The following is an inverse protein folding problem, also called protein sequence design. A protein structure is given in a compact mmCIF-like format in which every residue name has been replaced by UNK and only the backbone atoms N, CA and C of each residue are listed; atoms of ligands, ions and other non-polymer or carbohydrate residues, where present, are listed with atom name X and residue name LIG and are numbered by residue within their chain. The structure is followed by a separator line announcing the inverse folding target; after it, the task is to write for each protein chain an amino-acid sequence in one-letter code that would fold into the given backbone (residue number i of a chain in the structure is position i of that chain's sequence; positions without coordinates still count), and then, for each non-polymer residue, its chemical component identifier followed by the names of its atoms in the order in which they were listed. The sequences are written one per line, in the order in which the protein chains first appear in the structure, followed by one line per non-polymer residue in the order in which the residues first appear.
data_IF_024673956873
#
_entry.id   IF_024673956873
#
_cell.length_a   1.000
_cell.length_b   1.000
_cell.length_c   1.000
_cell.angle_alpha   90.00
_cell.angle_beta   90.00
_cell.angle_gamma   90.00
#
_symmetry.space_group_name_H-M   'P 1'
#
loop_
_entity.id
_entity.type
_entity.pdbx_description
1 polymer ?
#
# COMPACT_ATOMS: atom_id res chain seq x y z
N UNK A 1 53.88 35.91 38.17
CA UNK A 1 53.70 36.39 36.54
C UNK A 1 53.57 34.87 35.88
N UNK A 2 53.16 34.31 35.55
CA UNK A 2 53.61 32.73 34.62
C UNK A 2 52.72 33.01 33.59
N UNK A 3 54.20 32.94 32.51
CA UNK A 3 54.11 32.98 31.31
C UNK A 3 53.52 31.51 30.61
N UNK A 4 52.02 31.55 29.78
CA UNK A 4 51.93 30.24 28.95
C UNK A 4 52.23 30.12 28.24
N UNK A 5 53.22 28.99 27.36
CA UNK A 5 53.58 28.00 26.43
C UNK A 5 52.84 27.69 25.52
N UNK A 6 52.18 28.11 24.54
CA UNK A 6 51.03 27.10 23.54
C UNK A 6 52.11 26.58 22.67
N UNK A 7 52.07 25.14 22.57
CA UNK A 7 52.94 24.22 21.28
C UNK A 7 51.85 24.37 20.04
N UNK A 8 52.83 24.77 19.25
CA UNK A 8 51.85 25.04 17.94
C UNK A 8 51.43 23.22 17.40
N UNK A 9 50.24 23.16 16.47
CA UNK A 9 49.85 22.04 16.01
C UNK A 9 50.48 22.29 14.67
N UNK A 10 51.12 21.07 14.54
CA UNK A 10 51.30 20.19 13.52
C UNK A 10 50.80 18.97 13.55
N UNK A 11 49.27 18.39 13.54
CA UNK A 11 48.86 16.90 13.59
C UNK A 11 47.81 16.85 12.40
N UNK A 12 47.13 18.45 12.45
CA UNK A 12 45.33 18.44 11.64
C UNK A 12 45.49 17.85 10.15
N UNK A 13 46.41 17.96 9.80
CA UNK A 13 46.04 17.43 7.73
C UNK A 13 46.43 15.72 8.09
N UNK A 14 47.11 15.34 8.92
CA UNK A 14 47.28 13.25 8.57
C UNK A 14 46.09 12.96 8.98
N UNK A 15 45.54 13.46 9.96
CA UNK A 15 44.36 12.61 10.27
C UNK A 15 43.10 13.04 9.79
N UNK A 16 43.09 14.10 9.04
CA UNK A 16 41.74 14.88 7.87
C UNK A 16 42.14 13.66 6.72
N UNK A 17 43.54 13.16 6.47
CA UNK A 17 42.80 12.50 5.37
C UNK A 17 42.94 11.13 5.68
N UNK A 18 43.45 10.23 6.12
CA UNK A 18 43.07 9.28 7.02
C UNK A 18 41.41 9.09 7.14
N UNK A 19 40.97 9.81 7.76
CA UNK A 19 39.75 9.60 7.73
C UNK A 19 38.41 9.81 6.68
N UNK A 20 39.01 10.79 5.78
CA UNK A 20 38.20 11.25 4.31
C UNK A 20 38.65 9.36 3.73
N UNK A 21 39.67 8.52 3.63
CA UNK A 21 39.62 7.63 3.12
C UNK A 21 38.97 6.36 4.51
N UNK A 22 39.18 6.35 5.23
CA UNK A 22 38.40 5.46 6.44
C UNK A 22 36.92 5.89 5.64
N UNK A 23 36.01 7.21 5.56
CA UNK A 23 34.55 7.37 5.21
C UNK A 23 34.58 6.73 4.15
N UNK A 24 35.66 7.00 2.75
CA UNK A 24 35.25 6.48 1.39
C UNK A 24 34.77 4.78 1.65
N UNK A 25 36.00 4.15 1.95
CA UNK A 25 36.22 2.66 2.40
C UNK A 25 34.87 2.08 3.30
N UNK A 26 34.23 2.75 4.16
CA UNK A 26 33.01 2.29 4.64
C UNK A 26 31.96 2.60 3.65
N UNK A 27 31.73 3.88 3.26
CA UNK A 27 30.86 4.36 2.50
C UNK A 27 30.44 3.27 1.31
N UNK A 28 31.70 2.91 0.71
CA UNK A 28 32.01 1.83 -0.87
C UNK A 28 31.32 0.19 -0.13
N UNK A 29 31.90 0.26 1.34
CA UNK A 29 31.57 -1.27 2.07
C UNK A 29 30.06 -1.48 2.31
N UNK A 30 29.34 -0.02 2.95
CA UNK A 30 27.97 0.12 3.31
C UNK A 30 27.30 -0.38 2.16
N UNK A 31 27.85 0.38 0.91
CA UNK A 31 26.72 0.72 -0.51
C UNK A 31 26.60 -0.83 -0.80
N UNK A 32 28.23 -1.54 -1.04
CA UNK A 32 28.19 -3.23 -1.69
C UNK A 32 27.26 -4.28 -0.63
N UNK A 33 27.33 -3.79 0.64
CA UNK A 33 26.38 -4.75 1.64
C UNK A 33 24.69 -4.54 1.30
N UNK A 34 24.55 -3.17 1.19
CA UNK A 34 23.25 -2.94 0.56
C UNK A 34 22.84 -3.30 -0.69
N UNK A 35 24.10 -3.65 -1.67
CA UNK A 35 23.23 -3.76 -3.03
C UNK A 35 23.15 -5.16 -3.22
N UNK A 36 24.15 -6.27 -2.16
CA UNK A 36 23.50 -7.40 -1.98
C UNK A 36 22.45 -8.17 -0.90
N UNK A 37 21.93 -7.13 -0.11
CA UNK A 37 20.69 -7.63 0.57
C UNK A 37 19.69 -7.26 -0.13
N UNK A 38 19.65 -6.10 -0.74
CA UNK A 38 18.91 -5.60 -2.15
C UNK A 38 18.58 -6.65 -3.37
N UNK A 39 19.44 -6.86 -3.45
CA UNK A 39 19.70 -8.32 -5.07
C UNK A 39 19.16 -9.43 -3.69
N UNK A 40 19.35 -10.04 -2.97
CA UNK A 40 18.72 -11.20 -2.19
C UNK A 40 17.36 -10.78 -1.72
N UNK A 41 17.07 -9.68 -1.60
CA UNK A 41 15.66 -9.52 -1.14
C UNK A 41 14.40 -9.65 -2.55
N UNK A 42 14.71 -9.28 -3.56
CA UNK A 42 14.92 -9.17 -4.55
C UNK A 42 14.28 -10.94 -5.48
N UNK A 43 15.51 -11.48 -4.81
CA UNK A 43 15.58 -12.71 -5.56
C UNK A 43 14.44 -13.96 -4.77
N UNK A 44 14.61 -13.42 -3.99
CA UNK A 44 13.47 -13.95 -2.91
C UNK A 44 11.75 -13.94 -2.89
N UNK A 45 11.58 -12.49 -3.61
CA UNK A 45 10.65 -12.20 -3.93
C UNK A 45 9.98 -13.02 -5.41
N UNK A 46 10.66 -12.87 -6.45
CA UNK A 46 10.49 -13.35 -7.48
C UNK A 46 10.41 -15.03 -7.10
N UNK A 47 11.30 -15.67 -6.13
CA UNK A 47 10.76 -17.01 -5.95
C UNK A 47 9.64 -17.09 -5.15
N UNK A 48 9.19 -16.36 -4.14
CA UNK A 48 8.48 -16.50 -3.00
C UNK A 48 6.55 -16.25 -4.44
N UNK A 49 6.67 -15.19 -5.37
CA UNK A 49 5.69 -14.90 -6.17
C UNK A 49 5.56 -16.15 -7.31
N UNK A 50 6.58 -16.76 -7.88
CA UNK A 50 6.41 -17.53 -8.71
C UNK A 50 6.23 -18.82 -8.18
N UNK A 51 6.06 -19.44 -6.46
CA UNK A 51 5.85 -20.59 -5.99
C UNK A 51 4.44 -20.37 -5.70
N UNK A 52 3.94 -19.34 -5.30
CA UNK A 52 2.53 -18.39 -5.01
C UNK A 52 1.77 -19.27 -6.11
N UNK A 53 1.82 -18.59 -7.50
CA UNK A 53 1.25 -19.00 -8.93
C UNK A 53 1.48 -20.20 -9.30
N UNK A 54 2.17 -21.24 -8.88
CA UNK A 54 3.05 -22.41 -9.29
C UNK A 54 3.48 -22.70 -10.37
N UNK A 55 3.80 -21.34 -10.80
CA UNK A 55 4.96 -21.82 -11.71
C UNK A 55 5.61 -22.48 -11.71
N UNK A 56 6.53 -23.06 -12.93
CA UNK A 56 8.00 -23.98 -12.59
C UNK A 56 9.31 -22.98 -13.12
N UNK A 57 10.09 -22.99 -12.16
CA UNK A 57 11.32 -22.35 -13.31
C UNK A 57 11.34 -22.48 -14.81
N UNK A 58 10.94 -23.49 -14.96
CA UNK A 58 11.75 -23.41 -16.60
C UNK A 58 10.40 -22.82 -17.37
N UNK A 59 9.14 -22.97 -16.94
CA UNK A 59 7.89 -21.67 -17.71
C UNK A 59 8.43 -19.96 -17.31
N UNK A 60 8.45 -19.92 -16.53
CA UNK A 60 9.10 -18.79 -15.93
C UNK A 60 10.31 -17.87 -16.96
N UNK A 61 11.51 -18.84 -16.84
CA UNK A 61 12.51 -18.88 -17.49
C UNK A 61 11.81 -18.57 -19.32
N UNK A 62 10.39 -19.49 -19.82
CA UNK A 62 10.55 -19.46 -21.09
C UNK A 62 9.17 -18.14 -21.47
N UNK A 63 8.65 -17.56 -20.34
CA UNK A 63 7.68 -16.79 -20.47
C UNK A 63 8.36 -15.41 -20.25
N UNK A 64 9.32 -15.05 -19.47
CA UNK A 64 10.37 -14.53 -19.56
C UNK A 64 11.08 -14.27 -20.80
N UNK A 65 11.79 -14.85 -21.51
CA UNK A 65 12.18 -15.10 -22.54
C UNK A 65 13.74 -14.72 -21.97
N UNK A 66 14.09 -15.43 -20.69
CA UNK A 66 15.54 -15.71 -20.22
C UNK A 66 15.85 -17.06 -19.81
N UNK A 67 17.03 -17.47 -19.85
CA UNK A 67 17.32 -19.27 -19.55
C UNK A 67 17.13 -19.37 -17.77
N UNK A 68 16.73 -20.78 -17.82
CA UNK A 68 16.35 -21.08 -16.86
C UNK A 68 17.79 -20.80 -15.31
N UNK A 69 18.96 -20.97 -15.96
CA UNK A 69 19.89 -20.72 -14.94
C UNK A 69 20.61 -19.59 -14.65
N UNK A 70 19.77 -18.49 -15.33
CA UNK A 70 19.78 -17.45 -14.90
C UNK A 70 18.47 -16.69 -13.79
N UNK A 71 17.32 -17.02 -14.07
CA UNK A 71 16.02 -17.13 -13.01
C UNK A 71 16.53 -18.27 -11.84
N UNK A 72 17.13 -19.06 -11.77
CA UNK A 72 17.54 -20.04 -10.99
C UNK A 72 18.86 -19.17 -9.96
N UNK A 73 19.48 -18.24 -10.72
CA UNK A 73 20.91 -17.48 -10.14
C UNK A 73 20.15 -16.42 -9.43
N UNK A 74 19.41 -15.96 -9.85
CA UNK A 74 18.64 -14.57 -9.60
C UNK A 74 17.79 -14.98 -8.16
N UNK A 75 17.19 -16.22 -7.89
CA UNK A 75 16.01 -16.23 -7.22
C UNK A 75 17.14 -16.60 -6.09
N UNK A 76 18.46 -17.20 -6.47
CA UNK A 76 19.00 -17.56 -5.23
C UNK A 76 20.09 -16.64 -4.57
N UNK A 77 19.56 -15.11 -5.32
CA UNK A 77 20.27 -14.08 -4.70
C UNK A 77 21.87 -13.85 -5.28
N UNK A 78 22.61 -14.70 -6.29
CA UNK A 78 23.70 -15.32 -6.91
C UNK A 78 24.01 -14.07 -7.71
N UNK A 79 23.25 -13.71 -8.44
CA UNK A 79 23.33 -12.45 -9.29
C UNK A 79 22.08 -11.37 -9.35
N UNK A 80 22.29 -9.99 -9.94
CA UNK A 80 21.39 -8.88 -9.31
C UNK A 80 20.98 -8.88 -11.08
N UNK A 81 19.90 -8.65 -10.66
CA UNK A 81 19.04 -8.71 -11.93
C UNK A 81 19.02 -6.99 -12.54
N UNK A 82 18.95 -6.99 -13.98
CA UNK A 82 19.20 -5.45 -14.35
C UNK A 82 17.55 -5.21 -14.46
N UNK A 83 17.40 -4.02 -14.83
CA UNK A 83 15.96 -3.47 -14.52
C UNK A 83 15.48 -3.62 -15.50
N UNK A 84 15.57 -4.04 -17.02
CA UNK A 84 15.10 -5.07 -17.69
C UNK A 84 14.93 -6.30 -17.72
N UNK A 85 15.59 -6.93 -16.99
CA UNK A 85 15.49 -8.55 -16.39
C UNK A 85 14.43 -8.93 -15.82
N UNK A 86 13.91 -7.79 -14.34
CA UNK A 86 12.81 -7.41 -13.96
C UNK A 86 11.68 -7.51 -14.37
N UNK A 87 11.56 -6.39 -15.18
CA UNK A 87 10.47 -6.07 -16.51
C UNK A 87 10.00 -7.34 -16.58
N UNK A 88 11.09 -8.02 -17.43
CA UNK A 88 10.63 -9.44 -18.51
C UNK A 88 9.83 -10.58 -17.45
N UNK A 89 10.66 -10.52 -15.82
CA UNK A 89 10.32 -11.54 -15.09
C UNK A 89 8.81 -10.78 -14.51
N UNK A 90 8.53 -10.01 -14.46
CA UNK A 90 7.17 -9.49 -13.64
C UNK A 90 6.28 -9.86 -15.16
N UNK A 91 6.48 -9.47 -16.10
CA UNK A 91 5.57 -9.78 -17.41
C UNK A 91 5.14 -11.22 -17.29
N UNK A 92 6.63 -12.62 -17.07
CA UNK A 92 6.16 -13.37 -16.97
C UNK A 92 5.64 -14.30 -15.92
N UNK A 93 5.81 -13.54 -15.06
CA UNK A 93 4.08 -13.99 -13.68
C UNK A 93 2.94 -13.10 -13.57
N UNK A 94 3.19 -11.86 -14.87
CA UNK A 94 1.83 -11.22 -14.43
C UNK A 94 1.72 -10.13 -13.44
N UNK A 95 2.55 -10.03 -12.80
CA UNK A 95 2.72 -8.76 -11.87
C UNK A 95 3.41 -7.37 -11.87
N UNK A 96 3.22 -6.68 -11.70
CA UNK A 96 4.39 -5.55 -11.58
C UNK A 96 5.30 -5.49 -11.28
N UNK A 97 6.51 -4.89 -11.62
CA UNK A 97 7.58 -4.30 -11.76
C UNK A 97 7.62 -3.90 -10.02
N UNK A 98 7.03 -3.12 -9.57
CA UNK A 98 6.98 -2.86 -8.04
C UNK A 98 6.98 -4.00 -7.04
N UNK A 99 6.06 -5.14 -7.76
CA UNK A 99 5.94 -6.29 -6.67
C UNK A 99 7.09 -6.70 -6.87
N UNK A 100 8.21 -6.72 -7.78
CA UNK A 100 8.87 -7.29 -7.20
C UNK A 100 10.28 -6.77 -6.77
N UNK A 101 9.78 -5.30 -6.68
CA UNK A 101 10.98 -4.75 -5.78
C UNK A 101 11.00 -4.43 -4.46
N UNK A 102 9.53 -4.68 -3.77
CA UNK A 102 9.13 -4.72 -2.70
C UNK A 102 10.03 -5.47 -1.60
N UNK A 103 10.74 -6.62 -2.15
CA UNK A 103 11.43 -7.26 -0.66
C UNK A 103 10.57 -8.36 -0.46
N UNK A 104 10.91 -9.36 0.38
CA UNK A 104 10.55 -10.30 1.61
C UNK A 104 10.18 -9.88 2.77
N UNK A 105 9.71 -8.40 3.04
CA UNK A 105 9.19 -8.50 4.00
C UNK A 105 7.48 -8.56 3.85
N UNK A 106 6.94 -9.96 4.13
CA UNK A 106 5.48 -10.29 3.84
C UNK A 106 4.56 -9.08 3.82
N UNK A 107 2.96 -9.47 3.45
CA UNK A 107 2.49 -8.53 2.97
C UNK A 107 2.48 -7.02 3.98
N UNK A 108 2.96 -5.94 3.36
CA UNK A 108 3.62 -4.67 4.45
C UNK A 108 2.76 -4.69 5.51
N UNK A 109 2.96 -4.91 6.84
CA UNK A 109 1.94 -4.17 7.42
C UNK A 109 1.93 -3.10 7.60
N UNK A 110 0.46 -2.07 7.33
CA UNK A 110 -0.29 -0.60 7.17
C UNK A 110 -0.58 -0.79 8.11
N UNK A 111 -0.17 0.08 9.40
CA UNK A 111 -0.47 0.81 10.62
C UNK A 111 -0.96 2.31 10.12
N UNK A 112 -2.22 2.21 10.59
CA UNK A 112 -2.56 3.59 10.20
C UNK A 112 -3.39 4.29 11.44
N UNK A 113 -2.65 4.70 12.23
CA UNK A 113 -3.02 5.40 13.46
C UNK A 113 -4.43 5.93 13.83
N UNK A 114 -5.25 5.95 14.85
CA UNK A 114 -6.31 7.13 14.83
C UNK A 114 -6.22 8.47 14.65
N UNK A 115 -5.13 9.14 14.72
CA UNK A 115 -4.98 10.33 14.68
C UNK A 115 -4.02 10.56 13.27
N UNK A 116 -3.91 9.80 12.46
CA UNK A 116 -3.35 10.25 11.27
C UNK A 116 -4.51 9.90 10.26
N UNK A 117 -5.30 9.42 10.36
CA UNK A 117 -6.59 8.71 9.49
C UNK A 117 -7.72 10.37 9.42
N UNK A 118 -7.46 10.58 8.48
CA UNK A 118 -8.01 11.16 6.96
C UNK A 118 -9.41 11.45 7.39
N UNK A 119 -9.91 12.87 7.81
CA UNK A 119 -11.48 12.74 8.51
C UNK A 119 -11.57 13.90 7.19
N UNK A 120 -13.12 13.89 6.54
CA UNK A 120 -13.71 14.61 5.79
C UNK A 120 -15.11 14.99 6.82
N UNK A 121 -15.23 16.39 6.69
CA UNK A 121 -16.68 16.43 7.41
C UNK A 121 -17.59 17.74 6.15
N UNK A 122 -18.74 17.28 5.99
CA UNK A 122 -19.46 18.01 4.95
C UNK A 122 -20.67 18.82 6.12
N UNK A 123 -20.01 20.26 5.99
CA UNK A 123 -20.63 21.18 6.51
C UNK A 123 -22.14 21.42 6.20
N UNK A 124 -23.11 20.85 5.33
CA UNK A 124 -24.88 21.04 4.89
C UNK A 124 -24.86 19.87 5.56
N UNK A 125 -24.47 18.88 5.44
CA UNK A 125 -25.25 17.37 6.03
C UNK A 125 -24.71 17.30 7.12
N UNK A 126 -23.41 17.26 7.50
CA UNK A 126 -22.91 16.81 8.72
C UNK A 126 -22.39 15.43 8.81
N UNK A 127 -22.53 14.80 7.54
CA UNK A 127 -21.93 13.99 7.54
C UNK A 127 -20.27 14.04 8.09
N UNK A 128 -19.66 12.96 9.07
CA UNK A 128 -17.99 13.09 9.04
C UNK A 128 -17.70 11.40 8.22
N UNK A 129 -16.64 11.66 7.97
CA UNK A 129 -16.62 10.25 7.21
C UNK A 129 -14.58 10.31 7.73
N UNK A 130 -14.16 8.95 8.09
CA UNK A 130 -13.08 8.75 8.72
C UNK A 130 -12.65 7.66 7.98
N UNK A 131 -11.47 8.11 7.03
CA UNK A 131 -10.68 6.99 6.32
C UNK A 131 -9.79 5.74 7.58
N UNK A 132 -10.27 4.47 7.67
CA UNK A 132 -9.76 3.98 8.51
C UNK A 132 -8.36 3.02 7.38
N UNK A 133 -8.72 2.56 6.17
CA UNK A 133 -7.56 1.74 5.91
C UNK A 133 -6.40 2.91 5.18
N UNK A 134 -5.37 2.23 5.20
CA UNK A 134 -4.00 3.01 5.22
C UNK A 134 -4.75 3.48 2.87
N UNK A 135 -4.43 4.91 2.80
CA UNK A 135 -4.36 5.27 1.34
C UNK A 135 -3.45 4.79 0.55
N UNK A 136 -3.95 3.87 -0.39
CA UNK A 136 -3.26 3.50 -1.62
C UNK A 136 -3.42 3.48 -2.80
N UNK A 137 -2.54 3.96 -4.23
CA UNK A 137 -3.47 4.41 -5.29
C UNK A 137 -3.48 2.71 -6.05
N UNK A 138 -3.31 1.52 -5.13
CA UNK A 138 -3.15 0.41 -5.59
C UNK A 138 -4.17 -0.54 -4.98
N UNK A 139 -5.10 0.38 -3.97
CA UNK A 139 -5.71 -0.17 -2.68
C UNK A 139 -7.00 -0.64 -3.40
N UNK A 140 -7.57 -1.86 -3.32
CA UNK A 140 -8.85 -2.38 -4.03
C UNK A 140 -10.08 -2.40 -2.94
N UNK A 141 -9.47 -1.96 -1.62
CA UNK A 141 -9.97 -2.08 -0.49
C UNK A 141 -10.29 -0.61 0.47
N UNK A 142 -11.60 -0.28 0.56
CA UNK A 142 -11.37 1.41 1.51
C UNK A 142 -12.38 0.96 2.28
N UNK A 143 -11.87 1.31 3.95
CA UNK A 143 -12.71 1.40 4.88
C UNK A 143 -13.08 2.31 5.39
N UNK A 144 -14.18 2.71 5.69
CA UNK A 144 -14.32 3.69 5.56
C UNK A 144 -15.75 3.80 7.12
N UNK A 145 -15.56 5.08 8.11
CA UNK A 145 -16.35 4.97 9.39
C UNK A 145 -16.91 5.87 9.16
N UNK A 146 -18.20 6.19 8.94
CA UNK A 146 -18.91 7.19 8.47
C UNK A 146 -19.85 7.44 9.93
N UNK A 147 -20.31 8.39 10.39
CA UNK A 147 -21.30 9.46 11.69
C UNK A 147 -22.04 10.34 10.27
N UNK A 148 -23.62 9.87 10.90
CA UNK A 148 -24.36 11.52 10.32
C UNK A 148 -25.38 11.78 11.53
N UNK A 149 -25.83 13.37 11.67
CA UNK A 149 -26.83 13.43 12.60
C UNK A 149 -28.25 12.89 12.40
N UNK A 150 -28.65 13.31 13.31
CA UNK A 150 -30.28 12.57 13.38
C UNK A 150 -31.43 13.15 12.23
N UNK A 151 -31.87 12.19 11.29
CA UNK A 151 -32.69 12.70 10.15
C UNK A 151 -31.72 13.67 8.96
N UNK A 152 -30.71 13.22 8.61
CA UNK A 152 -29.84 13.76 8.00
C UNK A 152 -29.88 12.89 6.52
N UNK A 153 -29.41 13.38 5.51
CA UNK A 153 -29.06 12.37 4.63
C UNK A 153 -27.90 12.87 4.28
N UNK A 154 -26.88 11.90 3.48
CA UNK A 154 -25.52 12.25 2.88
C UNK A 154 -25.40 12.73 1.45
N UNK A 155 -26.29 13.15 0.66
CA UNK A 155 -26.37 13.72 -0.71
C UNK A 155 -26.50 12.37 -1.22
N UNK A 156 -26.73 12.39 -2.77
CA UNK A 156 -26.48 11.61 -3.48
C UNK A 156 -24.71 11.17 -4.19
N UNK A 157 -24.81 9.94 -3.93
CA UNK A 157 -23.35 9.43 -4.69
C UNK A 157 -23.35 9.10 -5.76
N UNK A 158 -22.59 9.24 -6.73
CA UNK A 158 -22.47 8.81 -8.16
C UNK A 158 -22.02 7.77 -8.44
N UNK A 159 -22.59 6.53 -9.11
CA UNK A 159 -22.16 5.43 -9.26
C UNK A 159 -20.81 5.39 -9.51
N UNK A 160 -20.05 4.71 -9.12
CA UNK A 160 -18.43 3.60 -8.87
C UNK A 160 -18.36 3.35 -10.80
N UNK A 161 -17.31 3.02 -10.59
CA UNK A 161 -16.82 1.70 -11.64
C UNK A 161 -17.39 0.64 -11.24
N UNK A 162 -17.81 -0.26 -12.37
CA UNK A 162 -18.38 -1.17 -12.71
C UNK A 162 -17.71 -2.30 -12.28
N UNK A 163 -18.50 -3.59 -11.50
CA UNK A 163 -17.91 -4.35 -10.27
C UNK A 163 -17.29 -3.77 -8.82
N UNK A 164 -17.72 -2.63 -8.83
CA UNK A 164 -17.07 -1.87 -7.47
C UNK A 164 -18.77 -2.39 -6.41
N UNK A 165 -18.42 -3.26 -5.28
CA UNK A 165 -19.37 -3.15 -4.19
C UNK A 165 -19.03 -2.61 -3.34
N UNK A 166 -20.10 -2.41 -2.37
CA UNK A 166 -19.81 -1.56 -1.01
C UNK A 166 -20.88 -2.69 -0.23
N UNK A 167 -20.45 -2.57 1.09
CA UNK A 167 -20.73 -3.72 2.39
C UNK A 167 -20.72 -2.33 3.40
N UNK A 168 -21.93 -2.37 4.11
CA UNK A 168 -22.88 -1.21 5.18
C UNK A 168 -22.74 -2.07 6.33
N UNK A 169 -21.67 -2.12 7.64
CA UNK A 169 -22.06 -2.49 8.15
C UNK A 169 -22.28 -1.54 9.69
N UNK A 170 -23.98 -1.52 10.56
CA UNK A 170 -24.36 -0.27 11.23
C UNK A 170 -24.20 -0.73 12.78
N UNK A 171 -23.31 0.43 13.15
CA UNK A 171 -22.49 0.08 14.47
C UNK A 171 -23.39 0.65 15.67
N UNK A 172 -24.58 1.63 15.09
CA UNK A 172 -24.85 2.93 16.14
C UNK A 172 -26.49 3.02 15.54
N UNK A 173 -27.45 3.62 15.30
CA UNK A 173 -28.86 3.71 15.11
C UNK A 173 -29.41 3.31 14.27
N UNK A 174 -30.17 3.81 12.89
CA UNK A 174 -30.76 3.42 11.91
C UNK A 174 -30.85 3.90 10.63
N UNK A 175 -30.10 3.47 9.70
CA UNK A 175 -29.88 3.63 8.49
C UNK A 175 -31.21 3.53 7.54
N UNK A 176 -31.21 4.30 6.36
CA UNK A 176 -31.76 3.91 5.28
C UNK A 176 -30.93 4.14 4.29
N UNK A 177 -30.71 3.05 3.27
CA UNK A 177 -30.00 3.44 2.09
C UNK A 177 -30.77 2.67 0.80
N UNK A 178 -30.70 3.61 -0.20
CA UNK A 178 -30.83 3.89 -1.64
C UNK A 178 -29.70 3.61 -2.32
N UNK A 179 -30.25 2.61 -3.58
CA UNK A 179 -29.40 2.34 -4.04
C UNK A 179 -30.23 2.10 -5.51
N UNK A 180 -30.03 3.21 -6.67
CA UNK A 180 -30.58 2.94 -7.66
C UNK A 180 -32.49 3.36 -7.29
N UNK A 181 -33.58 2.09 -7.80
CA UNK A 181 -34.74 2.40 -7.35
C UNK A 181 -35.08 1.38 -5.71
N UNK A 182 -34.15 1.03 -5.54
CA UNK A 182 -33.96 -0.31 -4.10
C UNK A 182 -33.81 0.91 -2.85
N UNK A 183 -34.48 0.37 -1.77
CA UNK A 183 -34.57 1.47 -0.44
C UNK A 183 -34.83 0.44 0.47
N UNK A 184 -34.01 0.57 1.48
CA UNK A 184 -34.12 -0.64 2.57
C UNK A 184 -33.46 0.18 3.28
N UNK A 185 -34.00 -0.54 5.30
CA UNK A 185 -33.09 -0.10 6.37
C UNK A 185 -32.41 -1.23 6.84
N UNK A 186 -31.65 -0.43 8.02
CA UNK A 186 -30.96 -1.17 8.72
C UNK A 186 -30.77 -0.61 10.10
N UNK A 187 -30.98 -1.17 10.86
CA UNK A 187 -30.88 -1.15 12.34
C UNK A 187 -29.15 -1.57 13.01
N UNK A 188 -28.88 -1.04 14.07
CA UNK A 188 -27.67 -1.16 14.66
C UNK A 188 -27.45 -2.73 14.70
N UNK A 189 -26.43 -3.35 14.12
CA UNK A 189 -26.14 -5.00 14.47
C UNK A 189 -26.28 -5.18 12.87
N UNK A 190 -26.96 -4.75 11.87
CA UNK A 190 -27.12 -5.04 11.00
C UNK A 190 -26.35 -4.95 9.68
N UNK A 191 -26.67 -5.64 8.68
CA UNK A 191 -25.38 -5.46 7.08
C UNK A 191 -26.47 -5.47 6.04
N UNK A 192 -25.49 -5.18 5.31
CA UNK A 192 -25.91 -4.92 3.97
C UNK A 192 -24.71 -4.71 2.73
N UNK A 193 -25.16 -5.74 1.88
CA UNK A 193 -24.10 -5.80 0.70
C UNK A 193 -24.79 -5.55 -0.71
N UNK A 194 -23.77 -4.39 -1.52
CA UNK A 194 -24.60 -4.11 -2.69
C UNK A 194 -23.38 -3.52 -3.64
N UNK A 195 -24.40 -3.76 -5.08
CA UNK A 195 -23.41 -3.21 -5.94
C UNK A 195 -23.58 -1.71 -6.47
N UNK A 196 -22.31 -0.99 -6.16
CA UNK A 196 -22.33 0.36 -5.90
C UNK A 196 -22.29 1.29 -7.79
N UNK A 197 -22.64 0.39 -8.43
CA UNK A 197 -22.40 0.83 -9.74
C UNK A 197 -23.77 1.29 -10.44
N UNK A 198 -24.64 2.20 -9.46
CA UNK A 198 -25.80 2.94 -9.07
C UNK A 198 -25.63 3.75 -8.41
N UNK A 199 -26.79 5.27 -9.04
CA UNK A 199 -26.25 6.55 -7.40
C UNK A 199 -27.13 5.90 -6.60
N UNK A 200 -26.36 6.22 -5.69
CA UNK A 200 -26.68 5.63 -3.90
C UNK A 200 -26.90 6.79 -2.70
N UNK A 201 -27.53 6.76 -1.73
CA UNK A 201 -27.23 7.66 -0.75
C UNK A 201 -27.98 7.01 0.52
N UNK A 202 -27.35 7.47 2.02
CA UNK A 202 -27.34 7.09 2.97
C UNK A 202 -28.49 7.76 3.69
N UNK A 203 -29.37 7.93 4.48
CA UNK A 203 -30.11 8.58 5.39
C UNK A 203 -30.59 8.33 6.59
N UNK A 204 -30.02 8.78 7.44
CA UNK A 204 -30.22 8.92 9.19
C UNK A 204 -32.02 8.91 9.02
N UNK A 205 -32.38 7.41 8.95
CA UNK A 205 -33.68 7.34 9.72
C UNK A 205 -34.28 7.67 11.32
N UNK A 206 -33.00 7.58 11.97
CA UNK A 206 -33.24 7.31 13.44
C UNK A 206 -33.70 9.01 13.98
N UNK A 207 -33.51 8.98 15.22
CA UNK A 207 -33.91 10.47 16.45
C UNK A 207 -32.26 10.56 16.93
N UNK A 208 -31.31 9.90 16.70
CA UNK A 208 -29.92 9.91 16.75
C UNK A 208 -29.35 9.66 15.87
N UNK A 209 -27.96 10.11 16.54
CA UNK A 209 -26.80 10.20 15.44
C UNK A 209 -26.21 8.58 15.06
N UNK A 210 -26.43 8.07 13.62
CA UNK A 210 -26.37 7.06 13.04
C UNK A 210 -25.08 6.93 12.79
N UNK A 211 -24.32 6.01 13.14
CA UNK A 211 -22.46 5.27 12.76
C UNK A 211 -23.07 3.88 12.23
N UNK A 212 -21.71 3.78 11.06
CA UNK A 212 -21.44 2.97 10.10
C UNK A 212 -20.61 2.38 10.28
N UNK A 213 -19.38 1.23 9.73
CA UNK A 213 -18.85 0.87 8.86
C UNK A 213 -19.24 1.11 7.25
N UNK A 214 -18.52 1.44 6.51
CA UNK A 214 -18.41 1.41 4.74
C UNK A 214 -17.11 0.49 4.45
N UNK A 215 -17.02 -0.31 3.76
CA UNK A 215 -15.87 -1.43 2.67
C UNK A 215 -16.20 -1.24 1.60
N UNK A 216 -15.70 -0.28 0.97
CA UNK A 216 -15.81 -0.12 -0.62
C UNK A 216 -14.65 -1.16 -1.48
N UNK A 217 -14.61 -1.85 -2.15
CA UNK A 217 -14.39 -3.04 -2.91
C UNK A 217 -14.40 -2.81 -4.60
N UNK A 218 -13.28 -2.06 -4.44
CA UNK A 218 -13.20 -2.15 -6.42
C UNK A 218 -12.22 -2.89 -6.76
N UNK A 219 -12.49 -3.35 -8.20
CA UNK A 219 -11.86 -4.24 -9.14
C UNK A 219 -10.58 -3.36 -9.75
N UNK A 220 -9.32 -3.99 -8.98
CA UNK A 220 -7.82 -3.84 -9.95
C UNK A 220 -8.42 -2.48 -11.28
N UNK A 221 -7.51 -1.36 -11.46
CA UNK A 221 -7.72 -1.02 -12.80
C UNK A 221 -6.65 -1.45 -13.53
N UNK A 222 -7.82 -2.19 -14.28
CA UNK A 222 -6.80 -2.90 -15.42
C UNK A 222 -6.68 -1.54 -16.66
N UNK A 223 -4.99 -0.50 -16.16
CA UNK A 223 -4.78 0.19 -17.17
C UNK A 223 -4.63 -0.97 -18.90
N UNK A 224 -5.70 -0.50 -19.74
CA UNK A 224 -5.62 -0.56 -21.48
C UNK A 224 -4.05 0.75 -21.68
N UNK A 225 -3.13 -0.35 -22.12
CA UNK A 225 -2.46 0.74 -23.09
C UNK A 225 -2.37 0.43 -24.29
#
# INVERSE_FOLDING_TARGET
MATKIVPKTAGAAALGTALAVVRTATGLAGNASNALKVAQSIGTTIRATREVQQITLSDLARRAGVSKSVVSRIEAGLTSPTAVMLAKLAEGMTVSLSTLLRGENGPPVHIQLAVEQPIYSDPKTGLIRRTLSPVSPDATVEIVHNSLPARKCTGKFPAHALGTQEHIVVQAGKIEVSVGKRVFVLDAGDAAQFAADSEHSVRNAGTKKAEWLLVIHSLPRVIKR
#
